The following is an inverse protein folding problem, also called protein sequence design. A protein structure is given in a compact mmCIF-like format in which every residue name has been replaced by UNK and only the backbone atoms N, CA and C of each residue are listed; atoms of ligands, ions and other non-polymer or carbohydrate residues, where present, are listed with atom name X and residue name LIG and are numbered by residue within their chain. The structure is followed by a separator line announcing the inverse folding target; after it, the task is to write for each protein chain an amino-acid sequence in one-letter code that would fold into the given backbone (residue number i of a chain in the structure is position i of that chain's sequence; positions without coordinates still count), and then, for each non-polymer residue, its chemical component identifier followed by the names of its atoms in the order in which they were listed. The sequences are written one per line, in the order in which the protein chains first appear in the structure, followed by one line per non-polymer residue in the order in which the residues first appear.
data_IF_864980668995
#
_entry.id   IF_864980668995
#
_cell.length_a   1.000
_cell.length_b   1.000
_cell.length_c   1.000
_cell.angle_alpha   90.00
_cell.angle_beta   90.00
_cell.angle_gamma   90.00
#
_symmetry.space_group_name_H-M   'P 1'
#
loop_
_entity.id
_entity.type
_entity.pdbx_description
1 polymer ?
#
# COMPACT_ATOMS: atom_id res chain seq x y z
N UNK A 1 -32.11 56.22 26.69
CA UNK A 1 -32.37 55.04 26.30
C UNK A 1 -31.14 54.65 25.31
N UNK A 2 -30.70 54.07 25.86
CA UNK A 2 -29.16 53.93 24.95
C UNK A 2 -28.37 52.31 25.57
N UNK A 3 -29.49 51.47 25.66
CA UNK A 3 -29.18 49.81 25.76
C UNK A 3 -29.10 49.14 25.11
N UNK A 4 -29.99 49.79 23.43
CA UNK A 4 -30.18 48.13 22.32
C UNK A 4 -29.07 48.39 21.41
N UNK A 5 -28.46 49.18 21.19
CA UNK A 5 -27.22 49.30 20.09
C UNK A 5 -26.20 48.59 20.26
N UNK A 6 -25.52 48.92 21.77
CA UNK A 6 -24.26 48.07 21.84
C UNK A 6 -24.56 46.40 22.06
N UNK A 7 -25.64 45.96 22.46
CA UNK A 7 -26.43 44.80 22.54
C UNK A 7 -26.05 43.59 21.53
N UNK A 8 -26.93 44.55 20.34
CA UNK A 8 -26.66 44.42 18.78
C UNK A 8 -25.44 43.99 18.08
N UNK A 9 -24.57 44.86 18.53
CA UNK A 9 -23.10 44.78 17.99
C UNK A 9 -22.32 43.45 18.36
N UNK A 10 -22.23 43.62 19.71
CA UNK A 10 -21.66 42.37 20.94
C UNK A 10 -22.20 40.57 19.81
N UNK A 11 -23.60 40.56 19.89
CA UNK A 11 -23.71 39.13 19.14
C UNK A 11 -24.09 39.08 17.98
N UNK A 12 -23.48 40.30 17.03
CA UNK A 12 -22.88 40.33 15.58
C UNK A 12 -22.10 39.34 15.88
N UNK A 13 -20.47 40.26 16.35
CA UNK A 13 -19.50 39.70 16.64
C UNK A 13 -19.18 38.44 17.45
N UNK A 14 -19.85 38.02 18.51
CA UNK A 14 -19.54 36.61 19.04
C UNK A 14 -20.41 35.78 17.63
N UNK A 15 -21.44 36.18 17.33
CA UNK A 15 -21.68 35.08 15.63
C UNK A 15 -20.45 34.86 15.23
N UNK A 16 -19.99 36.03 14.54
CA UNK A 16 -19.25 35.83 13.67
C UNK A 16 -18.15 34.97 14.27
N UNK A 17 -17.20 35.32 15.68
CA UNK A 17 -16.29 34.26 15.88
C UNK A 17 -16.48 32.77 16.27
N UNK A 18 -18.21 32.35 17.00
CA UNK A 18 -18.84 31.23 16.68
C UNK A 18 -19.01 30.48 15.35
N UNK A 19 -18.84 31.13 13.98
CA UNK A 19 -18.28 30.58 13.23
C UNK A 19 -17.48 30.27 12.48
N UNK A 20 -16.58 31.51 12.94
CA UNK A 20 -14.82 31.00 12.25
C UNK A 20 -14.83 30.05 13.02
N UNK A 21 -14.87 29.28 14.43
CA UNK A 21 -14.67 28.52 15.66
C UNK A 21 -15.11 26.74 14.87
N UNK A 22 -16.38 27.37 14.32
CA UNK A 22 -17.01 26.20 13.53
C UNK A 22 -16.56 25.44 12.37
N UNK A 23 -15.96 26.64 11.12
CA UNK A 23 -15.41 26.05 10.52
C UNK A 23 -14.26 25.35 10.53
N UNK A 24 -12.99 26.21 11.59
CA UNK A 24 -11.97 25.66 11.93
C UNK A 24 -12.33 24.59 12.38
N UNK A 25 -13.05 24.44 12.92
CA UNK A 25 -13.84 22.46 13.94
C UNK A 25 -14.09 21.63 12.80
N UNK A 26 -14.56 22.14 11.88
CA UNK A 26 -14.73 21.12 10.31
C UNK A 26 -13.98 21.09 9.53
N UNK A 27 -13.08 22.20 9.34
CA UNK A 27 -11.80 22.03 8.79
C UNK A 27 -10.57 20.99 9.19
N UNK A 28 -10.35 20.50 10.77
CA UNK A 28 -9.66 19.94 11.76
C UNK A 28 -10.71 18.86 12.08
N UNK A 29 -11.85 18.58 11.57
CA UNK A 29 -12.37 17.29 11.14
C UNK A 29 -12.48 16.64 10.12
N UNK A 30 -12.09 16.93 8.97
CA UNK A 30 -11.85 16.45 7.67
C UNK A 30 -10.28 16.41 7.23
N UNK A 31 -9.82 17.08 8.20
CA UNK A 31 -8.04 16.55 8.02
C UNK A 31 -7.88 15.30 8.79
N UNK A 32 -8.81 15.15 9.80
CA UNK A 32 -8.67 13.70 10.94
C UNK A 32 -8.82 13.02 9.79
N UNK A 33 -10.38 12.94 9.38
CA UNK A 33 -10.50 12.09 8.64
C UNK A 33 -10.27 11.65 7.35
N UNK A 34 -9.50 12.43 7.04
CA UNK A 34 -8.64 12.16 5.63
C UNK A 34 -6.98 11.60 5.91
N UNK A 35 -7.08 12.11 7.47
CA UNK A 35 -5.30 11.54 8.10
C UNK A 35 -5.87 9.78 8.46
N UNK A 36 -6.94 9.68 8.85
CA UNK A 36 -7.43 8.22 9.26
C UNK A 36 -7.45 7.62 7.74
N UNK A 37 -7.95 7.75 6.88
CA UNK A 37 -8.07 7.47 5.31
C UNK A 37 -7.22 6.70 5.24
N UNK A 38 -6.39 8.00 5.00
CA UNK A 38 -4.88 6.98 4.56
C UNK A 38 -4.22 6.12 5.51
N UNK A 39 -4.06 6.53 6.39
CA UNK A 39 -3.79 6.03 7.64
C UNK A 39 -3.98 4.24 7.23
N UNK A 40 -5.32 4.18 7.39
CA UNK A 40 -6.03 2.87 6.65
C UNK A 40 -5.46 2.21 5.26
N UNK A 41 -5.90 3.04 4.36
CA UNK A 41 -5.10 2.31 2.86
C UNK A 41 -4.15 2.08 3.04
N UNK A 42 -3.06 3.01 3.82
CA UNK A 42 -1.33 2.28 3.86
C UNK A 42 -1.55 1.01 4.61
N UNK A 43 -2.28 0.86 5.79
CA UNK A 43 -2.55 -0.42 6.41
C UNK A 43 -2.27 -1.71 5.81
N UNK A 44 -3.40 -1.30 4.94
CA UNK A 44 -4.09 -2.69 4.13
C UNK A 44 -2.83 -2.48 3.16
N UNK A 45 -2.58 -1.76 2.30
CA UNK A 45 -1.66 -1.99 1.23
C UNK A 45 0.14 -3.01 2.26
N UNK A 46 0.46 -2.30 3.35
CA UNK A 46 1.13 -3.24 4.00
C UNK A 46 0.71 -4.55 4.44
N UNK A 47 -0.48 -4.83 4.92
CA UNK A 47 -0.90 -5.97 5.32
C UNK A 47 -0.94 -6.86 4.51
N UNK A 48 -1.59 -6.45 2.83
CA UNK A 48 -1.60 -7.62 1.82
C UNK A 48 -0.06 -7.69 1.13
N UNK A 49 0.41 -6.85 1.25
CA UNK A 49 2.17 -7.27 1.29
C UNK A 49 2.39 -8.62 1.70
N UNK A 50 2.72 -8.64 2.93
CA UNK A 50 2.54 -9.77 3.93
C UNK A 50 2.21 -10.80 3.49
N UNK A 51 0.59 -10.91 3.08
CA UNK A 51 -0.18 -11.86 2.58
C UNK A 51 0.90 -12.38 1.05
N UNK A 52 1.20 -11.89 0.47
CA UNK A 52 1.41 -12.19 -0.87
C UNK A 52 3.35 -12.55 -0.09
N UNK A 53 3.81 -11.84 0.59
CA UNK A 53 4.82 -12.44 0.92
C UNK A 53 5.05 -14.17 1.51
N UNK A 54 4.33 -14.59 2.20
CA UNK A 54 3.86 -16.01 2.79
C UNK A 54 3.17 -16.84 1.14
N UNK A 55 2.80 -16.63 0.30
CA UNK A 55 2.63 -17.31 -1.00
C UNK A 55 3.74 -17.56 -2.03
N UNK A 56 4.61 -16.03 -2.05
CA UNK A 56 6.08 -15.98 -2.29
C UNK A 56 7.00 -17.20 -1.89
N UNK A 57 6.97 -17.27 -0.86
CA UNK A 57 7.69 -18.06 0.42
C UNK A 57 7.11 -19.15 -0.34
N UNK A 58 5.88 -19.87 0.08
CA UNK A 58 5.08 -20.93 -0.56
C UNK A 58 5.25 -21.64 -1.38
N UNK A 59 5.05 -20.65 -2.89
CA UNK A 59 5.92 -21.28 -4.24
C UNK A 59 7.36 -21.74 -4.43
N UNK A 60 7.75 -20.87 -3.96
CA UNK A 60 9.33 -21.16 -3.98
C UNK A 60 10.07 -22.82 -3.10
N UNK A 61 9.00 -23.19 -2.07
CA UNK A 61 9.34 -24.42 -1.27
C UNK A 61 8.21 -25.60 -1.93
N UNK A 62 7.45 -25.12 -2.78
CA UNK A 62 6.20 -26.37 -3.56
C UNK A 62 6.83 -26.82 -4.57
N UNK A 63 6.93 -27.85 -4.94
CA UNK A 63 6.93 -29.25 -6.38
C UNK A 63 5.98 -28.20 -7.31
N UNK A 64 6.36 -28.35 -8.75
CA UNK A 64 5.76 -27.58 -9.39
C UNK A 64 4.36 -28.56 -9.87
N UNK A 65 4.25 -29.53 -9.56
CA UNK A 65 3.05 -30.84 -9.29
C UNK A 65 1.66 -29.75 -8.32
N UNK A 66 2.15 -29.42 -7.48
CA UNK A 66 1.21 -28.27 -6.33
C UNK A 66 0.77 -26.86 -6.25
N UNK A 67 1.74 -26.23 -7.24
CA UNK A 67 1.44 -24.97 -7.92
C UNK A 67 0.20 -24.17 -8.05
N UNK A 68 -0.42 -24.89 -8.83
CA UNK A 68 -1.60 -24.72 -9.36
C UNK A 68 -2.70 -23.73 -8.46
N UNK A 69 -3.07 -24.07 -7.53
CA UNK A 69 -3.63 -23.61 -6.42
C UNK A 69 -2.84 -22.30 -5.90
N UNK A 70 -1.84 -22.04 -5.45
CA UNK A 70 -0.30 -21.46 -4.97
C UNK A 70 -0.71 -20.15 -6.03
N UNK A 71 -0.26 -20.94 -7.44
CA UNK A 71 -0.58 -19.51 -8.44
C UNK A 71 -1.60 -18.60 -8.84
N UNK A 72 -3.29 -19.36 -8.30
CA UNK A 72 -4.20 -18.98 -8.39
C UNK A 72 -4.59 -17.89 -7.51
N UNK A 73 -3.62 -18.37 -6.02
CA UNK A 73 -4.01 -17.28 -4.38
C UNK A 73 -2.94 -15.98 -5.07
N UNK A 74 -1.74 -16.62 -5.30
CA UNK A 74 -0.97 -15.56 -5.70
C UNK A 74 -1.34 -13.86 -6.65
N UNK A 75 -2.30 -14.59 -7.68
CA UNK A 75 -2.62 -13.79 -8.95
C UNK A 75 -4.08 -13.01 -8.36
N UNK A 76 -4.74 -13.57 -7.42
CA UNK A 76 -6.02 -13.26 -6.71
C UNK A 76 -5.05 -11.54 -5.54
N UNK A 77 -4.06 -12.54 -4.92
CA UNK A 77 -3.37 -11.58 -4.02
C UNK A 77 -2.82 -10.32 -4.70
N UNK A 78 -2.22 -10.27 -5.54
CA UNK A 78 -1.47 -9.58 -6.48
C UNK A 78 -3.13 -8.19 -6.84
N UNK A 79 -3.95 -8.83 -7.55
CA UNK A 79 -4.91 -8.05 -8.52
C UNK A 79 -5.25 -7.16 -7.23
N UNK A 80 -5.25 -7.82 -6.22
CA UNK A 80 -5.77 -7.07 -4.68
C UNK A 80 -4.88 -5.93 -4.11
N UNK A 81 -3.35 -6.41 -4.28
CA UNK A 81 -2.34 -5.53 -4.01
C UNK A 81 -2.96 -3.90 -5.00
N UNK A 82 -2.82 -4.69 -6.36
CA UNK A 82 -3.20 -3.20 -7.57
C UNK A 82 -4.18 -2.40 -7.23
N UNK A 83 -5.30 -3.13 -6.41
CA UNK A 83 -6.82 -2.06 -6.08
C UNK A 83 -6.19 -1.04 -4.62
N UNK A 84 -5.31 -2.03 -4.11
CA UNK A 84 -4.86 -1.05 -2.73
C UNK A 84 -3.90 -0.03 -3.63
N UNK A 85 -2.95 -0.39 -4.06
CA UNK A 85 -1.70 0.62 -4.60
C UNK A 85 -2.80 1.96 -4.88
N UNK A 86 -4.15 1.75 -6.08
CA UNK A 86 -4.88 3.01 -6.63
C UNK A 86 -5.24 3.80 -6.04
N UNK A 87 -5.67 2.68 -4.26
CA UNK A 87 -6.49 3.44 -3.16
C UNK A 87 -5.53 4.84 -2.48
N UNK A 88 -4.49 3.88 -2.77
CA UNK A 88 -3.32 4.55 -1.99
C UNK A 88 -2.44 5.78 -2.73
N UNK A 89 -2.81 5.51 -4.12
CA UNK A 89 -2.52 7.01 -5.11
C UNK A 89 -3.65 7.96 -5.10
N UNK A 90 -4.91 7.75 -4.47
CA UNK A 90 -5.72 8.46 -4.19
C UNK A 90 -6.15 9.45 -3.39
N UNK A 91 -5.67 8.72 -2.26
CA UNK A 91 -6.10 9.36 -0.80
C UNK A 91 -4.21 9.74 -0.03
N UNK A 92 -3.31 9.25 -0.61
CA UNK A 92 -1.86 10.05 -0.25
C UNK A 92 -1.60 11.19 -0.98
N UNK A 93 -0.26 11.31 -0.81
CA UNK A 93 0.23 12.59 -1.30
C UNK A 93 1.44 11.74 -2.49
N UNK A 94 1.53 12.52 -3.46
CA UNK A 94 2.12 12.20 -5.10
C UNK A 94 3.49 11.17 -4.08
N UNK A 95 4.00 11.15 -3.32
CA UNK A 95 5.54 10.64 -2.76
C UNK A 95 4.94 9.50 -2.58
N UNK A 96 4.09 9.17 -1.51
CA UNK A 96 3.36 7.73 -1.25
C UNK A 96 2.92 7.29 -2.37
N UNK A 97 2.08 7.46 -3.21
CA UNK A 97 1.45 7.38 -4.70
C UNK A 97 2.54 6.45 -5.18
N UNK A 98 3.48 7.52 -5.41
CA UNK A 98 4.87 6.59 -6.42
C UNK A 98 5.18 5.30 -5.78
N UNK A 99 5.46 5.43 -4.55
CA UNK A 99 6.16 4.58 -3.46
C UNK A 99 5.22 3.53 -3.73
N UNK A 100 3.87 3.72 -3.39
CA UNK A 100 2.92 2.33 -3.56
C UNK A 100 3.09 1.75 -4.65
N UNK A 101 3.05 2.64 -6.07
CA UNK A 101 3.11 2.38 -7.61
C UNK A 101 4.63 1.49 -7.87
N UNK A 102 5.56 1.91 -7.10
CA UNK A 102 7.10 0.76 -7.39
C UNK A 102 6.79 -0.02 -6.60
N UNK A 103 6.13 -0.44 -5.78
CA UNK A 103 5.70 -1.59 -4.93
C UNK A 103 5.09 -2.69 -5.42
N UNK A 104 3.94 -2.34 -5.67
CA UNK A 104 3.10 -2.96 -6.83
C UNK A 104 3.41 -3.78 -7.92
N UNK A 105 4.34 -2.73 -8.26
CA UNK A 105 4.95 -3.38 -9.68
C UNK A 105 5.82 -4.25 -9.66
N UNK A 106 6.70 -4.36 -8.93
CA UNK A 106 7.76 -5.29 -8.02
C UNK A 106 7.41 -6.63 -7.54
N UNK A 107 5.70 -6.22 -6.80
CA UNK A 107 5.01 -7.69 -6.54
C UNK A 107 4.50 -8.11 -7.63
N UNK A 108 4.05 -7.53 -8.40
CA UNK A 108 3.51 -8.20 -10.34
C UNK A 108 4.75 -8.88 -11.11
N UNK A 109 5.46 -8.61 -11.06
CA UNK A 109 7.19 -8.90 -11.56
C UNK A 109 7.47 -10.29 -10.90
N UNK A 110 7.53 -10.14 -9.94
CA UNK A 110 8.28 -11.39 -8.50
C UNK A 110 7.25 -12.31 -9.41
N UNK A 111 5.78 -12.15 -9.07
CA UNK A 111 4.43 -12.99 -9.05
C UNK A 111 4.87 -13.76 -10.56
N UNK A 112 4.40 -12.89 -11.57
CA UNK A 112 5.06 -12.81 -12.81
C UNK A 112 6.41 -13.82 -13.21
N UNK A 113 7.29 -13.94 -13.29
CA UNK A 113 8.51 -14.79 -12.97
C UNK A 113 8.07 -15.94 -12.42
N UNK A 114 7.81 -15.73 -10.87
CA UNK A 114 7.53 -16.80 -10.24
C UNK A 114 6.95 -18.14 -11.49
N UNK A 115 5.62 -17.33 -11.74
CA UNK A 115 4.68 -18.65 -12.60
C UNK A 115 5.30 -18.89 -13.37
N UNK A 116 6.28 -18.29 -13.73
CA UNK A 116 6.80 -18.42 -15.29
C UNK A 116 8.10 -20.25 -14.78
N UNK A 117 8.91 -19.46 -14.29
CA UNK A 117 9.55 -21.03 -13.35
C UNK A 117 8.86 -21.86 -13.21
N UNK A 118 7.90 -21.37 -12.89
CA UNK A 118 7.09 -23.21 -12.45
C UNK A 118 6.27 -24.11 -13.30
N UNK A 119 5.64 -22.92 -14.54
CA UNK A 119 5.38 -23.50 -15.43
C UNK A 119 6.73 -24.24 -16.70
N UNK A 120 7.37 -23.66 -16.53
CA UNK A 120 9.16 -24.16 -17.03
C UNK A 120 9.25 -25.56 -16.50
N UNK A 121 9.43 -25.33 -15.32
CA UNK A 121 9.63 -26.79 -14.23
C UNK A 121 8.55 -27.68 -14.74
N UNK A 122 7.34 -27.53 -14.67
CA UNK A 122 6.43 -28.51 -14.91
C UNK A 122 7.30 -28.90 -16.39
N UNK A 123 6.89 -28.37 -17.18
CA UNK A 123 7.12 -28.84 -18.98
C UNK A 123 8.65 -29.71 -19.06
N UNK A 124 9.53 -29.06 -18.29
CA UNK A 124 10.72 -29.82 -18.03
C UNK A 124 10.44 -31.29 -17.57
N UNK A 125 9.37 -31.33 -16.66
CA UNK A 125 9.26 -32.82 -15.98
C UNK A 125 10.13 -32.62 -14.59
N UNK A 126 10.68 -31.55 -14.01
CA UNK A 126 10.74 -31.18 -12.82
C UNK A 126 10.46 -31.05 -11.92
N UNK A 127 9.63 -32.21 -11.05
CA UNK A 127 9.04 -32.26 -10.02
C UNK A 127 9.98 -32.16 -8.83
N UNK A 128 11.04 -31.38 -8.86
CA UNK A 128 11.14 -30.50 -7.67
C UNK A 128 11.09 -29.11 -7.05
N UNK A 129 11.19 -28.95 -5.48
CA UNK A 129 11.42 -27.40 -5.36
C UNK A 129 11.82 -26.35 -6.26
N UNK A 130 10.81 -25.27 -6.38
CA UNK A 130 11.40 -24.21 -7.00
C UNK A 130 12.75 -23.52 -6.60
N UNK A 131 13.03 -23.56 -5.20
CA UNK A 131 14.30 -23.30 -4.82
C UNK A 131 15.73 -23.94 -4.79
N UNK A 132 14.88 -25.45 -5.30
CA UNK A 132 16.37 -26.55 -5.63
C UNK A 132 16.29 -26.41 -6.92
N UNK A 133 15.59 -25.46 -7.79
CA UNK A 133 15.87 -25.32 -9.35
C UNK A 133 17.68 -24.29 -9.22
N UNK A 134 18.87 -24.59 -9.89
CA UNK A 134 19.91 -23.27 -10.31
C UNK A 134 19.77 -22.91 -11.25
N UNK A 135 20.17 -21.50 -11.80
CA UNK A 135 20.09 -21.10 -12.94
C UNK A 135 20.57 -20.15 -12.98
N UNK A 136 20.96 -18.93 -13.83
CA UNK A 136 20.70 -17.73 -14.13
C UNK A 136 19.06 -16.75 -13.66
N UNK A 137 17.95 -17.71 -14.43
CA UNK A 137 16.82 -17.34 -13.70
C UNK A 137 16.18 -17.43 -12.44
N UNK A 138 16.56 -18.05 -11.82
CA UNK A 138 16.59 -18.15 -10.40
C UNK A 138 17.08 -16.87 -9.44
N UNK A 139 17.97 -16.75 -10.14
CA UNK A 139 18.66 -15.51 -9.05
C UNK A 139 18.37 -14.02 -9.71
N UNK A 140 18.32 -13.98 -11.16
CA UNK A 140 17.50 -13.01 -11.46
C UNK A 140 16.22 -12.55 -10.60
N UNK A 141 14.89 -13.68 -10.31
CA UNK A 141 13.83 -13.81 -9.62
C UNK A 141 14.41 -13.67 -7.50
N UNK A 142 15.57 -14.36 -7.64
CA UNK A 142 15.86 -13.51 -6.34
C UNK A 142 16.47 -12.33 -6.49
N UNK A 143 16.91 -11.46 -7.23
CA UNK A 143 17.40 -10.37 -7.53
C UNK A 143 15.89 -9.09 -7.00
N UNK A 144 14.95 -9.77 -7.98
CA UNK A 144 13.98 -8.89 -8.13
C UNK A 144 12.96 -8.93 -6.55
N UNK A 145 13.42 -10.10 -6.15
CA UNK A 145 12.83 -10.24 -4.39
C UNK A 145 13.88 -9.56 -3.43
N UNK A 146 15.06 -9.42 -3.75
CA UNK A 146 15.30 -8.51 -2.74
C UNK A 146 15.22 -7.26 -2.85
N UNK A 147 15.35 -6.65 -4.47
CA UNK A 147 14.87 -5.10 -5.08
C UNK A 147 13.42 -5.00 -4.42
N UNK A 148 12.13 -5.71 -4.39
CA UNK A 148 11.23 -5.63 -3.47
C UNK A 148 10.92 -5.44 -2.49
N UNK A 149 11.84 -6.06 -1.27
CA UNK A 149 12.10 -5.65 -0.03
C UNK A 149 12.04 -4.30 -0.33
N UNK A 150 13.18 -3.68 -0.65
CA UNK A 150 13.61 -2.10 -0.73
C UNK A 150 12.55 -1.23 -0.69
N UNK A 151 11.76 -1.75 -1.89
CA UNK A 151 10.58 -0.82 -2.33
C UNK A 151 9.74 -0.81 -1.12
N UNK A 152 9.02 -2.10 -0.37
CA UNK A 152 8.47 -2.02 0.62
C UNK A 152 8.94 -1.32 1.82
N UNK A 153 10.17 -1.20 2.18
CA UNK A 153 11.32 -0.05 3.19
C UNK A 153 10.76 1.29 2.99
N UNK A 154 10.86 2.04 1.69
CA UNK A 154 10.75 3.02 0.76
C UNK A 154 8.94 3.43 0.99
N UNK A 155 8.41 2.33 0.60
CA UNK A 155 6.91 2.81 1.07
C UNK A 155 6.82 3.02 1.93
N UNK A 156 6.67 2.37 3.07
CA UNK A 156 6.59 2.67 4.82
C UNK A 156 7.34 3.52 4.88
N UNK A 157 8.39 4.20 4.86
CA UNK A 157 9.19 5.19 4.90
C UNK A 157 8.51 6.48 4.90
N UNK A 158 8.20 6.63 3.53
CA UNK A 158 7.45 8.06 2.98
C UNK A 158 5.69 7.82 3.64
N UNK A 159 5.13 6.97 3.90
CA UNK A 159 3.66 6.38 4.53
C UNK A 159 4.13 7.04 6.39
N UNK A 160 5.51 7.04 6.46
CA UNK A 160 5.31 7.44 8.09
C UNK A 160 5.67 8.60 7.67
N UNK A 161 6.40 9.60 7.13
CA UNK A 161 6.77 10.73 7.21
C UNK A 161 5.07 11.66 6.50
N UNK A 162 4.68 10.85 5.84
CA UNK A 162 3.06 11.59 5.27
C UNK A 162 2.05 11.77 6.55
N UNK A 163 2.48 10.69 7.64
CA UNK A 163 1.39 10.61 8.89
C UNK A 163 1.81 11.01 10.06
N UNK A 164 3.15 11.25 10.26
CA UNK A 164 4.02 11.91 11.24
C UNK A 164 3.95 12.77 11.08
N UNK A 165 4.01 14.16 9.94
CA UNK A 165 3.54 14.94 10.19
C UNK A 165 5.26 16.13 9.95
N UNK A 166 6.72 15.05 9.84
CA UNK A 166 7.50 15.63 9.66
C UNK A 166 7.81 16.86 8.99
N UNK A 167 7.57 18.13 9.77
CA UNK A 167 8.00 19.60 8.92
C UNK A 167 8.71 19.30 8.19
N UNK A 168 8.90 19.48 6.86
CA UNK A 168 9.66 20.52 6.36
C UNK A 168 9.93 21.87 6.11
#
# INVERSE_FOLDING_TARGET
MLGTSATGFFTLRQGWQNSYEKERDREAQRWLVHREARRGAYSKLVSKHYEFDKLVEALWKSRSSENPQLISDTEAVVSSLLELVTLVQLEGPPSVGLAAESLGSADQDVATELQELSFQSRRQGFDRPLDAITGQVVRDIENLDAERGGKLENFIHAARQAIGGESV
#
